data_IF_050160998238
#
_entry.id   IF_050160998238
#
_cell.length_a   1.000
_cell.length_b   1.000
_cell.length_c   1.000
_cell.angle_alpha   90.00
_cell.angle_beta   90.00
_cell.angle_gamma   90.00
#
_symmetry.space_group_name_H-M   'P 1'
#
loop_
_entity.id
_entity.type
_entity.pdbx_description
1 polymer ?
#
# COMPACT_ATOMS: atom_id res chain seq x y z
N UNK A 1 46.69 51.66 -5.16
CA UNK A 1 45.99 51.99 -6.30
C UNK A 1 44.87 51.73 -6.85
N UNK A 2 43.90 52.49 -6.53
CA UNK A 2 42.75 52.64 -7.26
C UNK A 2 43.13 53.38 -8.58
N UNK A 3 42.01 53.78 -9.43
CA UNK A 3 40.91 54.00 -9.97
C UNK A 3 39.96 52.58 -11.19
N UNK A 4 38.66 52.96 -11.07
CA UNK A 4 37.98 53.95 -11.37
C UNK A 4 36.31 53.50 -12.56
N UNK A 5 36.03 53.89 -11.68
CA UNK A 5 33.81 54.51 -11.76
C UNK A 5 33.79 54.20 -13.17
N UNK A 6 32.50 53.89 -13.76
CA UNK A 6 31.99 53.67 -15.15
C UNK A 6 30.44 53.38 -14.66
N UNK A 7 30.05 54.58 -14.53
CA UNK A 7 28.54 54.68 -14.78
C UNK A 7 27.97 54.73 -15.57
N UNK A 8 26.78 53.77 -15.57
CA UNK A 8 25.80 53.90 -16.71
C UNK A 8 24.53 54.93 -16.86
N UNK A 9 23.92 55.85 -17.92
CA UNK A 9 23.03 56.32 -17.55
C UNK A 9 21.70 55.88 -17.50
N UNK A 10 20.46 56.03 -16.89
CA UNK A 10 18.90 55.65 -16.76
C UNK A 10 18.45 56.57 -17.90
N UNK A 11 18.30 55.80 -19.04
CA UNK A 11 16.78 56.46 -19.68
C UNK A 11 15.53 55.74 -19.62
N UNK A 12 15.14 56.05 -19.06
CA UNK A 12 13.16 55.97 -19.25
C UNK A 12 12.38 56.59 -19.94
N UNK A 13 11.60 56.30 -20.90
CA UNK A 13 10.81 57.08 -21.72
C UNK A 13 9.50 56.12 -21.43
N UNK A 14 8.82 57.23 -20.60
CA UNK A 14 7.57 57.21 -20.37
C UNK A 14 6.31 56.79 -21.75
N UNK A 15 5.19 56.04 -22.10
CA UNK A 15 4.52 55.80 -22.95
C UNK A 15 3.04 55.53 -22.13
N UNK A 16 2.35 56.67 -22.21
CA UNK A 16 1.02 56.36 -21.84
C UNK A 16 0.40 56.10 -23.06
N UNK A 17 -0.36 54.60 -23.27
CA UNK A 17 -1.16 54.63 -24.09
C UNK A 17 -2.35 54.13 -23.26
N UNK A 18 -3.52 54.23 -23.58
CA UNK A 18 -5.52 54.41 -23.33
C UNK A 18 -5.47 52.69 -22.77
N UNK A 19 -5.72 52.40 -21.86
CA UNK A 19 -6.07 50.90 -21.57
C UNK A 19 -7.37 50.72 -22.06
N UNK A 20 -7.21 49.61 -22.42
CA UNK A 20 -8.65 48.50 -23.10
C UNK A 20 -9.12 48.48 -22.21
N UNK A 21 -10.21 48.08 -22.11
CA UNK A 21 -11.24 47.44 -20.98
C UNK A 21 -11.16 46.18 -21.12
N UNK A 22 -10.09 45.60 -19.82
CA UNK A 22 -10.23 43.98 -19.52
C UNK A 22 -11.82 43.17 -19.80
N UNK A 23 -12.01 42.69 -20.76
CA UNK A 23 -13.26 41.39 -20.70
C UNK A 23 -12.98 40.41 -19.61
N UNK A 24 -12.97 40.64 -18.33
CA UNK A 24 -13.00 39.62 -17.45
C UNK A 24 -14.07 38.40 -18.53
N UNK A 25 -13.82 37.49 -18.85
CA UNK A 25 -14.58 36.31 -19.34
C UNK A 25 -14.88 35.28 -18.15
N UNK A 26 -16.16 35.64 -17.56
CA UNK A 26 -16.83 34.71 -16.53
C UNK A 26 -16.66 33.25 -16.88
N UNK A 27 -15.67 32.50 -16.11
CA UNK A 27 -15.37 31.47 -16.25
C UNK A 27 -16.62 31.29 -15.72
N UNK A 28 -17.57 30.28 -16.86
CA UNK A 28 -18.62 29.75 -16.63
C UNK A 28 -18.38 28.28 -15.96
N UNK A 29 -18.68 28.25 -14.43
CA UNK A 29 -17.69 26.98 -13.61
C UNK A 29 -18.77 25.77 -14.36
N UNK A 30 -17.92 24.70 -14.51
CA UNK A 30 -18.44 23.47 -14.92
C UNK A 30 -19.83 22.85 -14.61
N UNK A 31 -21.04 22.79 -15.49
CA UNK A 31 -22.07 22.01 -15.09
C UNK A 31 -21.65 20.85 -13.88
N UNK A 32 -22.18 21.02 -12.80
CA UNK A 32 -21.79 19.85 -11.80
C UNK A 32 -22.37 18.65 -12.30
N UNK A 33 -20.99 17.92 -12.89
CA UNK A 33 -21.38 16.79 -13.64
C UNK A 33 -21.79 15.53 -12.52
N UNK A 34 -22.77 14.44 -12.37
CA UNK A 34 -23.10 13.81 -11.24
C UNK A 34 -21.80 13.17 -11.02
N UNK A 35 -21.43 12.80 -9.69
CA UNK A 35 -20.85 11.93 -9.02
C UNK A 35 -20.24 10.16 -10.07
N UNK A 36 -19.26 10.06 -10.35
CA UNK A 36 -18.84 8.79 -10.54
C UNK A 36 -18.88 7.67 -9.86
N UNK A 37 -19.95 6.98 -10.02
CA UNK A 37 -20.39 5.35 -9.09
C UNK A 37 -19.22 4.35 -9.35
N UNK A 38 -18.25 4.14 -8.40
CA UNK A 38 -17.35 2.94 -8.60
C UNK A 38 -17.63 1.71 -7.64
N UNK A 39 -17.66 1.01 -8.28
CA UNK A 39 -17.97 -0.57 -7.74
C UNK A 39 -16.25 -1.06 -7.46
N UNK A 40 -15.71 -0.62 -6.29
CA UNK A 40 -14.39 -0.42 -5.55
C UNK A 40 -14.16 -2.32 -5.18
N UNK A 41 -13.66 -2.71 -5.16
CA UNK A 41 -13.00 -4.40 -4.82
C UNK A 41 -11.55 -4.39 -3.98
N UNK A 42 -11.55 -4.50 -3.26
CA UNK A 42 -12.85 -4.08 -1.72
C UNK A 42 -12.99 -2.83 -1.97
N UNK A 43 -14.20 -1.88 -0.91
CA UNK A 43 -14.18 -0.20 -1.09
C UNK A 43 -13.58 0.37 0.63
N UNK A 44 -13.62 -0.49 1.02
CA UNK A 44 -12.75 0.01 2.71
C UNK A 44 -11.57 -0.55 2.91
N UNK A 45 -10.38 -0.93 2.27
CA UNK A 45 -9.46 -1.39 2.73
C UNK A 45 -8.69 0.27 2.72
N UNK A 46 -7.14 0.32 3.39
CA UNK A 46 -6.86 1.15 3.63
C UNK A 46 -5.63 2.06 2.83
N UNK A 47 -5.55 1.11 1.75
CA UNK A 47 -4.83 1.49 0.36
C UNK A 47 -6.20 2.42 -0.50
N UNK A 48 -7.14 1.74 -0.44
CA UNK A 48 -8.39 2.02 -1.31
C UNK A 48 -9.02 3.56 -0.61
N UNK A 49 -9.15 3.64 0.42
CA UNK A 49 -9.07 4.80 1.40
C UNK A 49 -8.42 6.01 0.91
N UNK A 50 -7.19 5.98 1.38
CA UNK A 50 -6.17 6.96 0.84
C UNK A 50 -5.79 7.05 -0.56
N UNK A 51 -6.38 6.44 -1.87
CA UNK A 51 -6.73 6.76 -3.03
C UNK A 51 -7.71 8.32 -3.02
N UNK A 52 -8.87 8.58 -1.63
CA UNK A 52 -9.47 9.64 -2.11
C UNK A 52 -8.66 11.02 -1.74
N UNK A 53 -9.02 12.00 -2.44
CA UNK A 53 -8.48 13.02 -2.14
C UNK A 53 -9.05 13.62 -0.76
N UNK A 54 -7.80 14.14 -0.12
CA UNK A 54 -7.88 14.43 1.39
C UNK A 54 -9.49 15.23 1.85
N UNK A 55 -9.69 16.23 0.74
CA UNK A 55 -10.93 16.75 0.74
C UNK A 55 -12.04 15.84 0.22
N UNK A 56 -12.72 15.09 0.42
CA UNK A 56 -14.12 14.86 -0.23
C UNK A 56 -15.15 16.04 -1.23
N UNK A 57 -14.23 15.70 -2.38
CA UNK A 57 -15.00 17.07 -3.48
C UNK A 57 -16.21 16.19 -4.22
N UNK A 58 -17.02 15.34 -3.30
CA UNK A 58 -18.29 14.55 -4.41
C UNK A 58 -18.13 13.99 -5.23
N UNK A 59 -16.91 13.87 -6.18
CA UNK A 59 -16.91 13.54 -7.83
C UNK A 59 -16.89 11.83 -7.74
N UNK A 60 -16.35 11.25 -6.85
CA UNK A 60 -16.30 9.95 -6.43
C UNK A 60 -17.05 9.15 -5.78
N UNK A 61 -17.85 8.43 -5.74
CA UNK A 61 -18.77 7.72 -4.79
C UNK A 61 -18.15 6.26 -4.97
N UNK A 62 -17.68 5.80 -3.86
CA UNK A 62 -16.91 4.07 -4.44
C UNK A 62 -18.55 3.70 -3.57
N UNK A 63 -18.91 2.22 -4.12
CA UNK A 63 -20.45 0.91 -3.82
C UNK A 63 -19.52 1.20 -2.36
N UNK A 64 -20.12 0.72 -1.06
CA UNK A 64 -19.92 -0.18 0.02
C UNK A 64 -19.57 -1.50 -0.64
N UNK A 65 -18.64 -2.66 0.26
CA UNK A 65 -18.57 -3.43 0.41
C UNK A 65 -19.93 -4.58 0.86
N UNK A 66 -20.81 -5.62 -0.60
CA UNK A 66 -21.71 -6.26 0.13
C UNK A 66 -20.97 -7.35 0.89
N UNK A 67 -22.02 -7.50 2.14
CA UNK A 67 -22.08 -8.17 2.73
C UNK A 67 -22.37 -10.05 1.90
N UNK A 68 -20.94 -10.81 1.98
CA UNK A 68 -21.44 -12.12 1.63
C UNK A 68 -22.30 -13.27 2.02
N UNK A 69 -22.47 -12.75 3.56
CA UNK A 69 -23.46 -13.55 4.54
C UNK A 69 -23.09 -15.09 4.30
N UNK A 70 -21.45 -15.34 4.71
CA UNK A 70 -20.94 -17.05 4.83
C UNK A 70 -20.33 -16.73 5.73
N UNK A 71 -20.82 -18.26 6.56
CA UNK A 71 -19.99 -18.68 7.77
C UNK A 71 -18.40 -18.46 8.12
N UNK A 72 -18.12 -19.05 6.55
CA UNK A 72 -16.58 -18.64 6.46
C UNK A 72 -15.56 -18.13 6.27
N UNK A 73 -16.22 -16.37 6.21
CA UNK A 73 -15.16 -14.88 6.43
C UNK A 73 -15.19 -15.13 7.61
N UNK A 74 -13.50 -14.44 7.31
CA UNK A 74 -12.98 -13.87 8.21
C UNK A 74 -13.34 -12.85 8.85
N UNK A 75 -13.22 -12.68 10.80
CA UNK A 75 -13.66 -11.10 11.38
C UNK A 75 -13.48 -10.20 11.23
N UNK A 76 -11.86 -10.16 10.44
CA UNK A 76 -11.27 -9.13 9.74
C UNK A 76 -11.91 -8.69 8.41
N UNK A 77 -12.32 -9.08 7.43
CA UNK A 77 -12.65 -8.98 6.09
C UNK A 77 -14.20 -9.46 6.14
N UNK A 78 -14.99 -8.43 6.65
CA UNK A 78 -16.67 -8.76 6.29
C UNK A 78 -17.10 -8.57 4.70
N UNK A 79 -16.03 -8.22 3.74
CA UNK A 79 -16.45 -8.37 2.43
C UNK A 79 -15.86 -9.23 1.56
N UNK A 80 -15.20 -10.01 2.27
CA UNK A 80 -14.90 -11.63 1.27
C UNK A 80 -16.21 -12.98 1.63
N UNK A 81 -15.99 -13.94 0.67
CA UNK A 81 -15.51 -13.13 -0.63
C UNK A 81 -15.74 -12.45 -1.34
N UNK A 82 -15.50 -11.28 -2.22
CA UNK A 82 -15.92 -10.15 -2.75
C UNK A 82 -17.73 -10.71 -3.99
N UNK A 83 -18.67 -9.95 -2.71
CA UNK A 83 -19.80 -10.03 -3.53
C UNK A 83 -20.08 -9.09 -4.80
N UNK A 84 -19.23 -8.11 -5.49
CA UNK A 84 -18.55 -7.56 -6.44
C UNK A 84 -18.49 -8.38 -8.00
N UNK A 85 -17.67 -8.93 -7.36
CA UNK A 85 -16.51 -10.32 -8.62
C UNK A 85 -17.93 -11.25 -9.20
N UNK A 86 -19.35 -11.41 -8.49
CA UNK A 86 -20.06 -12.28 -8.93
C UNK A 86 -20.74 -12.08 -10.67
N UNK A 87 -20.99 -12.57 -11.33
CA UNK A 87 -21.17 -12.16 -12.36
C UNK A 87 -22.60 -12.01 -12.24
N UNK A 88 -23.66 -12.36 -11.44
CA UNK A 88 -25.14 -12.05 -11.12
C UNK A 88 -25.31 -10.70 -10.47
N UNK A 89 -23.92 -10.35 -9.80
CA UNK A 89 -24.29 -9.15 -9.41
C UNK A 89 -23.74 -7.95 -10.40
N UNK A 90 -22.55 -8.14 -11.16
CA UNK A 90 -22.34 -7.40 -12.12
C UNK A 90 -23.38 -6.64 -12.81
N UNK A 91 -24.53 -8.02 -13.52
CA UNK A 91 -25.36 -7.97 -14.61
C UNK A 91 -26.66 -6.81 -13.89
N UNK A 92 -26.73 -6.50 -12.45
CA UNK A 92 -28.01 -6.41 -12.17
C UNK A 92 -27.66 -4.51 -11.18
N UNK A 93 -26.48 -4.58 -10.83
CA UNK A 93 -26.02 -3.26 -9.98
C UNK A 93 -25.14 -2.16 -10.83
N UNK A 94 -26.03 -0.51 -9.91
CA UNK A 94 -25.75 0.36 -10.82
C UNK A 94 -24.83 0.89 -10.54
N UNK A 95 -23.85 0.63 -11.63
CA UNK A 95 -22.09 1.50 -11.39
C UNK A 95 -21.88 2.18 -12.78
N UNK A 96 -21.03 2.65 -12.50
CA UNK A 96 -20.21 3.52 -13.95
C UNK A 96 -18.96 3.01 -14.54
N UNK A 97 -18.42 2.31 -12.95
CA UNK A 97 -17.19 1.04 -13.56
C UNK A 97 -16.88 0.44 -12.28
N UNK A 98 -16.34 -0.72 -12.71
CA UNK A 98 -15.40 -1.62 -11.74
C UNK A 98 -14.30 -1.67 -11.62
N UNK A 99 -13.41 -1.15 -10.09
CA UNK A 99 -12.11 -1.00 -9.90
C UNK A 99 -11.85 -2.30 -9.17
N UNK A 100 -10.87 -3.35 -9.96
CA UNK A 100 -10.39 -4.05 -8.94
C UNK A 100 -8.94 -3.84 -8.56
N UNK A 101 -8.90 -4.00 -6.95
CA UNK A 101 -7.82 -3.94 -6.12
C UNK A 101 -6.99 -5.40 -6.21
N UNK A 102 -8.08 -6.27 -4.80
CA UNK A 102 -7.60 -7.59 -4.97
C UNK A 102 -8.76 -8.23 -4.15
N UNK A 103 -8.68 -9.45 -3.72
CA UNK A 103 -9.80 -10.19 -3.43
C UNK A 103 -10.47 -11.38 -4.13
N UNK A 104 -9.70 -11.39 -5.90
CA UNK A 104 -10.23 -12.21 -6.79
C UNK A 104 -9.52 -13.33 -6.75
N UNK A 105 -8.72 -13.59 -5.36
CA UNK A 105 -7.84 -14.64 -5.56
C UNK A 105 -9.02 -16.19 -4.78
N UNK A 106 -10.09 -15.39 -4.19
CA UNK A 106 -11.80 -15.83 -3.84
C UNK A 106 -12.28 -16.70 -4.59
N UNK A 107 -11.92 -16.30 -6.22
CA UNK A 107 -12.62 -16.77 -7.80
C UNK A 107 -12.17 -17.28 -8.39
N UNK A 108 -12.93 -18.29 -9.33
CA UNK A 108 -12.46 -19.26 -10.36
C UNK A 108 -12.18 -18.43 -11.27
N UNK A 109 -10.72 -18.42 -12.00
CA UNK A 109 -10.66 -17.84 -13.66
C UNK A 109 -11.30 -17.70 -14.29
N UNK A 110 -12.93 -19.26 -14.72
CA UNK A 110 -13.84 -19.21 -15.37
C UNK A 110 -14.64 -18.21 -15.35
N UNK A 111 -14.99 -17.90 -13.35
CA UNK A 111 -15.93 -17.13 -13.22
C UNK A 111 -15.89 -15.19 -13.39
N UNK A 112 -14.20 -15.57 -13.53
CA UNK A 112 -13.54 -14.03 -13.45
C UNK A 112 -13.92 -13.62 -15.12
N UNK A 113 -13.65 -14.63 -16.35
CA UNK A 113 -13.97 -13.86 -17.22
C UNK A 113 -15.50 -13.85 -17.54
N UNK A 114 -16.36 -14.72 -16.99
CA UNK A 114 -17.57 -14.67 -17.31
C UNK A 114 -18.30 -13.14 -16.82
N UNK A 115 -17.47 -12.57 -15.58
CA UNK A 115 -17.46 -11.35 -15.11
C UNK A 115 -16.94 -10.34 -16.25
N UNK A 116 -15.79 -10.42 -16.94
CA UNK A 116 -15.59 -9.79 -17.68
C UNK A 116 -15.77 -9.37 -19.22
N UNK A 117 -16.84 -10.45 -18.99
CA UNK A 117 -17.23 -10.22 -20.31
C UNK A 117 -19.07 -9.58 -20.24
N UNK A 118 -19.70 -10.22 -19.19
CA UNK A 118 -21.04 -9.33 -18.52
C UNK A 118 -20.47 -7.84 -18.46
N UNK A 119 -18.91 -7.16 -17.63
CA UNK A 119 -19.06 -6.09 -17.75
C UNK A 119 -18.34 -5.48 -19.00
N UNK A 120 -18.53 -6.17 -20.24
CA UNK A 120 -17.92 -4.94 -21.57
C UNK A 120 -19.35 -5.08 -22.25
N UNK A 121 -20.42 -6.63 -21.87
CA UNK A 121 -21.62 -6.47 -22.70
C UNK A 121 -22.52 -5.49 -22.03
N UNK A 122 -21.94 -4.62 -20.95
CA UNK A 122 -23.18 -3.83 -20.26
C UNK A 122 -22.17 -2.00 -20.92
N UNK A 123 -21.07 -2.41 -21.04
CA UNK A 123 -19.98 -1.40 -21.83
C UNK A 123 -19.64 -0.38 -20.02
N UNK A 124 -19.27 -1.33 -19.51
CA UNK A 124 -18.61 -0.89 -17.80
C UNK A 124 -17.23 -0.80 -18.04
N UNK A 125 -17.03 -0.02 -17.81
CA UNK A 125 -15.44 -0.13 -18.00
C UNK A 125 -14.60 -1.06 -17.03
N UNK A 126 -13.82 -1.33 -17.09
CA UNK A 126 -12.83 -2.32 -15.94
C UNK A 126 -11.33 -1.77 -15.45
N UNK A 127 -11.13 -1.21 -14.68
CA UNK A 127 -10.01 -1.21 -13.91
C UNK A 127 -8.97 -1.67 -13.22
N UNK A 128 -7.93 -2.50 -13.01
CA UNK A 128 -7.44 -3.44 -12.81
C UNK A 128 -5.69 -2.88 -11.82
N UNK A 129 -6.20 -2.69 -10.53
CA UNK A 129 -4.74 -2.21 -9.77
C UNK A 129 -4.02 -4.06 -9.45
N UNK A 130 -2.85 -4.08 -10.07
CA UNK A 130 -2.01 -4.88 -10.10
C UNK A 130 -0.93 -4.72 -9.33
N UNK A 131 -1.88 -5.43 -7.96
CA UNK A 131 -0.61 -4.97 -6.81
C UNK A 131 0.20 -6.23 -6.54
N UNK A 132 -0.25 -7.20 -7.11
CA UNK A 132 0.88 -8.18 -6.69
C UNK A 132 1.03 -8.93 -8.06
N UNK A 133 2.12 -9.68 -8.46
CA UNK A 133 2.18 -10.36 -9.80
C UNK A 133 2.78 -11.99 -9.17
N UNK A 134 2.83 -12.24 -7.59
CA UNK A 134 2.47 -13.41 -7.37
C UNK A 134 1.94 -13.24 -5.59
N UNK A 135 0.96 -13.96 -5.52
CA UNK A 135 0.06 -13.62 -4.08
C UNK A 135 1.21 -14.46 -2.93
N UNK A 136 1.08 -13.32 -2.53
CA UNK A 136 2.30 -13.27 -0.88
C UNK A 136 1.91 -14.42 -0.38
N UNK A 137 0.13 -14.98 -0.32
CA UNK A 137 0.27 -15.95 0.38
C UNK A 137 0.28 -16.86 0.47
N UNK A 138 0.25 -17.41 -0.94
CA UNK A 138 0.60 -18.69 -1.76
C UNK A 138 2.32 -18.95 -2.23
N UNK A 139 2.22 -20.49 -1.90
CA UNK A 139 3.47 -20.84 -2.08
C UNK A 139 3.66 -21.23 -3.44
N UNK A 140 2.24 -21.84 -4.32
CA UNK A 140 1.68 -22.29 -5.38
C UNK A 140 1.17 -21.04 -6.10
N UNK A 141 1.54 -20.89 -7.52
CA UNK A 141 1.54 -19.65 -8.05
C UNK A 141 0.58 -19.68 -9.00
N UNK A 142 0.17 -21.11 -9.20
CA UNK A 142 -0.34 -21.35 -10.69
C UNK A 142 -1.54 -20.63 -11.13
N UNK A 143 -2.68 -20.65 -9.15
CA UNK A 143 -4.41 -20.09 -9.43
C UNK A 143 -4.04 -18.26 -9.94
N UNK A 144 -3.36 -17.57 -8.88
CA UNK A 144 -2.75 -16.43 -9.83
C UNK A 144 -2.41 -16.02 -10.86
N UNK A 145 -1.64 -16.97 -11.51
CA UNK A 145 -1.31 -16.06 -12.66
C UNK A 145 -2.56 -16.71 -13.97
N UNK A 146 -3.15 -17.67 -13.27
CA UNK A 146 -4.30 -18.12 -14.26
C UNK A 146 -5.24 -17.15 -14.42
N UNK A 147 -5.69 -16.32 -12.66
CA UNK A 147 -6.39 -15.46 -12.81
C UNK A 147 -5.95 -14.06 -13.30
N UNK A 148 -4.78 -13.69 -13.30
CA UNK A 148 -4.13 -12.39 -13.91
C UNK A 148 -4.11 -12.91 -15.77
N UNK A 149 -3.95 -13.89 -15.88
CA UNK A 149 -4.12 -14.05 -17.33
C UNK A 149 -5.77 -13.97 -17.80
N UNK A 150 -6.26 -13.61 -17.17
CA UNK A 150 -8.09 -13.25 -17.34
C UNK A 150 -8.11 -11.99 -17.13
N UNK A 151 -7.84 -11.74 -16.10
CA UNK A 151 -8.14 -10.37 -15.89
C UNK A 151 -7.10 -9.40 -16.82
N UNK A 152 -5.77 -9.41 -16.69
CA UNK A 152 -5.41 -8.42 -17.04
C UNK A 152 -5.06 -7.94 -18.78
N UNK A 153 -5.48 -9.31 -19.66
CA UNK A 153 -5.89 -8.57 -20.97
C UNK A 153 -7.18 -7.91 -20.93
N UNK A 154 -8.02 -8.03 -19.97
CA UNK A 154 -9.27 -7.80 -19.65
C UNK A 154 -9.56 -6.20 -19.46
N UNK A 155 -8.78 -5.96 -18.79
CA UNK A 155 -8.79 -4.83 -18.28
C UNK A 155 -8.83 -3.35 -19.30
N UNK A 156 -9.75 -2.37 -19.40
CA UNK A 156 -9.55 -1.40 -20.25
C UNK A 156 -8.49 -0.30 -19.59
N UNK A 157 -7.87 -0.11 -18.22
CA UNK A 157 -6.76 0.14 -18.09
C UNK A 157 -6.46 -0.58 -16.75
N UNK A 158 -5.06 -0.16 -16.92
CA UNK A 158 -3.86 -1.01 -15.86
C UNK A 158 -3.79 -0.31 -14.93
N UNK A 159 -3.48 -0.34 -13.54
CA UNK A 159 -2.86 0.59 -12.88
C UNK A 159 -1.40 -0.60 -11.84
N UNK A 160 -0.69 -0.48 -11.53
CA UNK A 160 0.62 -1.05 -10.52
C UNK A 160 1.44 0.13 -9.78
N UNK A 161 2.23 -0.39 -8.77
CA UNK A 161 2.74 0.21 -7.91
C UNK A 161 4.32 0.83 -8.21
N UNK A 162 4.60 0.01 -8.96
CA UNK A 162 6.60 -0.09 -9.12
C UNK A 162 6.37 -0.18 -10.49
N UNK A 163 7.90 0.58 -11.53
CA UNK A 163 8.42 0.50 -12.30
C UNK A 163 8.73 -0.93 -12.58
N UNK A 164 9.09 -1.90 -11.72
CA UNK A 164 9.46 -3.20 -11.92
C UNK A 164 7.82 -3.89 -12.40
N UNK A 165 6.95 -3.78 -11.69
CA UNK A 165 5.53 -4.83 -12.31
C UNK A 165 5.22 -3.99 -13.17
N UNK A 166 5.47 -2.84 -13.81
CA UNK A 166 4.78 -2.28 -15.38
C UNK A 166 5.87 -3.51 -16.36
N UNK A 167 6.87 -2.93 -16.11
CA UNK A 167 8.44 -3.73 -17.41
C UNK A 167 7.46 -5.52 -17.40
N UNK A 168 7.34 -6.05 -16.25
CA UNK A 168 7.27 -6.83 -16.19
C UNK A 168 5.25 -7.64 -16.74
N UNK A 169 4.25 -6.26 -16.42
CA UNK A 169 3.21 -6.80 -17.04
C UNK A 169 2.95 -6.74 -18.31
N UNK A 170 3.85 -5.81 -19.32
CA UNK A 170 4.49 -5.34 -20.46
C UNK A 170 4.61 -6.66 -20.43
N UNK A 171 5.91 -7.48 -20.67
CA UNK A 171 6.71 -8.49 -20.67
C UNK A 171 5.42 -9.81 -20.94
N UNK A 172 4.98 -10.30 -20.13
CA UNK A 172 3.91 -11.28 -19.94
C UNK A 172 2.41 -11.30 -20.57
N UNK A 173 2.28 -9.38 -20.83
CA UNK A 173 0.91 -9.79 -21.18
C UNK A 173 0.51 -8.97 -22.69
N UNK A 174 1.78 -8.18 -22.84
CA UNK A 174 2.17 -6.78 -23.91
C UNK A 174 1.30 -5.88 -23.83
N UNK A 175 0.92 -5.46 -22.27
CA UNK A 175 0.09 -4.27 -21.61
C UNK A 175 0.40 -3.32 -21.42
N UNK A 176 0.47 -2.22 -21.37
CA UNK A 176 1.04 -1.09 -20.53
C UNK A 176 -0.13 -0.92 -19.21
N UNK A 177 1.06 -0.45 -17.96
CA UNK A 177 0.60 -0.29 -16.95
C UNK A 177 0.62 1.50 -16.29
N UNK A 178 -0.36 2.21 -15.69
CA UNK A 178 0.16 3.46 -14.76
C UNK A 178 0.61 3.17 -13.54
N UNK A 179 1.83 3.66 -13.14
CA UNK A 179 2.23 3.12 -12.05
C UNK A 179 1.91 4.30 -11.61
N UNK A 180 1.45 4.13 -10.09
CA UNK A 180 0.60 4.91 -9.40
C UNK A 180 1.59 4.76 -8.19
N UNK A 181 2.39 5.54 -7.50
CA UNK A 181 3.29 4.84 -5.96
C UNK A 181 2.43 4.60 -5.22
N UNK A 182 2.54 3.39 -4.37
CA UNK A 182 1.64 3.15 -3.12
C UNK A 182 1.28 4.26 -2.58
N UNK A 183 0.30 4.71 -1.86
CA UNK A 183 -0.46 6.02 -0.98
C UNK A 183 0.22 5.75 -0.06
N UNK A 184 0.11 6.73 0.90
CA UNK A 184 0.28 6.21 2.45
C UNK A 184 -0.67 5.98 3.04
N UNK A 185 -0.30 5.17 4.10
CA UNK A 185 -1.03 4.43 5.00
C UNK A 185 -0.81 4.36 6.94
N UNK A 186 0.04 5.44 6.77
CA UNK A 186 -0.38 6.32 8.36
C UNK A 186 -0.64 7.44 7.95
N UNK A 187 -1.87 8.06 8.61
CA UNK A 187 -2.48 9.00 8.52
C UNK A 187 -1.24 10.63 8.57
N UNK A 188 -1.61 11.36 7.58
CA UNK A 188 -0.81 12.35 7.98
C UNK A 188 -0.57 13.01 9.55
N UNK A 189 -1.44 13.29 10.06
CA UNK A 189 -0.80 14.41 11.06
C UNK A 189 -0.07 13.49 11.69
N UNK A 190 -0.10 12.09 12.38
CA UNK A 190 0.92 10.99 12.74
C UNK A 190 2.17 11.01 11.86
N UNK A 191 2.18 11.26 10.66
CA UNK A 191 3.81 11.43 9.77
C UNK A 191 4.17 12.81 10.55
N UNK A 192 3.27 13.52 10.25
CA UNK A 192 3.81 15.09 10.92
C UNK A 192 4.63 15.24 12.46
N UNK A 193 3.69 14.91 13.27
CA UNK A 193 4.32 14.83 14.61
C UNK A 193 5.15 13.60 14.74
N UNK A 194 5.99 12.13 13.73
CA UNK A 194 6.47 11.55 14.24
C UNK A 194 8.08 11.78 13.24
N UNK A 195 7.58 12.71 12.40
CA UNK A 195 9.03 13.64 11.77
C UNK A 195 9.63 14.86 13.00
N UNK A 196 8.85 15.70 13.22
CA UNK A 196 8.74 16.71 14.27
C UNK A 196 9.55 15.94 15.32
N UNK A 197 9.05 14.73 16.22
CA UNK A 197 9.68 13.73 17.21
C UNK A 197 11.11 13.75 16.70
N UNK A 198 11.55 13.09 15.77
CA UNK A 198 12.91 12.74 15.43
C UNK A 198 13.63 13.84 15.06
N UNK A 199 12.98 15.02 14.80
CA UNK A 199 14.15 16.15 14.99
C UNK A 199 14.40 16.81 16.36
N UNK A 200 13.93 15.88 17.05
CA UNK A 200 14.04 16.73 18.77
C UNK A 200 14.82 15.37 19.40
N UNK A 201 14.68 14.39 18.96
CA UNK A 201 14.95 13.06 19.89
C UNK A 201 15.87 11.88 19.39
N UNK A 202 17.26 12.05 19.20
CA UNK A 202 17.39 10.77 18.77
C UNK A 202 18.16 9.89 20.17
N UNK A 203 17.76 9.02 20.93
CA UNK A 203 18.06 8.61 21.10
C UNK A 203 19.58 7.79 21.17
N UNK A 204 20.59 8.02 22.15
CA UNK A 204 22.06 6.71 22.23
C UNK A 204 22.21 5.30 21.89
N UNK A 205 20.44 4.95 21.71
CA UNK A 205 20.65 3.80 21.14
C UNK A 205 19.72 3.14 20.14
N UNK A 206 20.57 2.70 18.98
CA UNK A 206 20.23 2.43 17.33
C UNK A 206 19.54 1.16 17.42
N UNK A 207 18.20 1.17 16.91
CA UNK A 207 17.14 0.16 17.33
C UNK A 207 16.89 -0.74 15.70
N UNK A 208 17.47 -1.75 15.50
CA UNK A 208 17.11 -2.61 14.39
C UNK A 208 15.50 -3.48 14.83
N UNK A 209 14.69 -3.51 13.78
CA UNK A 209 13.33 -3.92 14.79
C UNK A 209 12.61 -5.26 13.63
N UNK A 210 12.25 -6.38 13.73
CA UNK A 210 12.07 -7.15 12.65
C UNK A 210 10.46 -7.32 13.44
N UNK A 211 9.40 -7.56 12.79
CA UNK A 211 8.01 -8.41 13.51
C UNK A 211 7.67 -9.36 12.36
N UNK A 212 7.42 -10.10 13.17
CA UNK A 212 6.72 -11.52 13.03
C UNK A 212 5.12 -11.62 12.99
N UNK A 213 4.88 -11.38 12.18
CA UNK A 213 3.02 -12.01 12.30
C UNK A 213 2.65 -12.88 11.19
N UNK A 214 1.76 -13.13 11.51
CA UNK A 214 0.83 -14.18 10.18
C UNK A 214 2.33 -14.52 8.81
N UNK A 215 3.02 -16.04 9.45
CA UNK A 215 4.03 -16.14 8.84
C UNK A 215 3.42 -15.70 6.78
N UNK A 216 3.77 -15.93 6.04
CA UNK A 216 2.55 -16.00 4.82
C UNK A 216 4.32 -16.37 3.88
N UNK A 217 3.53 -16.91 2.96
CA UNK A 217 4.93 -18.04 1.94
C UNK A 217 6.03 -17.78 1.60
N UNK A 218 5.48 -16.11 1.11
CA UNK A 218 6.36 -14.52 0.93
C UNK A 218 7.42 -14.67 2.11
N UNK A 219 7.79 -14.59 3.04
CA UNK A 219 8.22 -14.36 4.07
C UNK A 219 8.90 -15.48 4.64
N UNK A 220 10.60 -15.26 5.15
CA UNK A 220 11.20 -15.95 5.51
C UNK A 220 12.98 -15.74 6.76
N UNK A 221 11.58 -15.08 8.04
CA UNK A 221 12.59 -14.42 8.89
C UNK A 221 13.93 -15.29 9.44
N UNK A 222 13.83 -16.57 9.66
CA UNK A 222 15.11 -17.29 9.81
C UNK A 222 16.15 -17.67 8.74
N UNK A 223 16.11 -16.99 7.81
CA UNK A 223 17.14 -17.05 6.78
C UNK A 223 17.71 -15.70 7.41
N UNK A 224 17.38 -14.59 7.81
CA UNK A 224 18.04 -13.79 8.18
C UNK A 224 18.68 -13.59 9.46
N UNK A 225 17.72 -13.96 10.21
CA UNK A 225 18.03 -13.80 11.50
C UNK A 225 19.16 -14.12 12.26
N UNK A 226 19.57 -15.48 11.78
CA UNK A 226 21.17 -15.37 12.69
C UNK A 226 22.21 -14.46 12.05
N UNK A 227 22.10 -13.47 10.83
CA UNK A 227 22.86 -12.54 10.16
C UNK A 227 22.49 -11.53 11.03
N UNK A 228 21.36 -11.30 11.02
CA UNK A 228 20.78 -10.29 11.39
C UNK A 228 21.49 -9.84 13.02
N UNK A 229 21.17 -10.95 13.81
CA UNK A 229 21.77 -11.06 15.16
C UNK A 229 22.69 -10.95 15.39
N UNK A 230 23.86 -11.67 15.00
CA UNK A 230 25.75 -11.53 14.83
C UNK A 230 25.72 -9.92 14.24
N UNK A 231 25.00 -9.53 13.35
CA UNK A 231 25.60 -8.12 12.68
C UNK A 231 25.06 -7.08 13.60
N UNK A 232 24.06 -6.81 14.65
CA UNK A 232 23.61 -5.99 15.67
C UNK A 232 24.37 -6.02 16.39
N UNK A 233 24.54 -7.31 17.12
CA UNK A 233 25.69 -7.59 18.41
C UNK A 233 27.11 -6.72 18.23
N UNK A 234 27.38 -6.56 16.89
CA UNK A 234 28.79 -5.53 16.52
C UNK A 234 28.50 -4.23 16.80
N UNK A 235 27.52 -3.65 16.70
CA UNK A 235 27.15 -2.42 16.31
C UNK A 235 27.15 -1.86 18.23
N UNK A 236 27.82 -0.69 18.03
CA UNK A 236 28.12 -0.04 19.33
C UNK A 236 26.81 0.44 19.59
N UNK A 237 26.15 0.68 20.51
CA UNK A 237 24.65 1.18 20.99
C UNK A 237 24.05 0.74 20.30
N UNK A 238 23.87 -0.28 19.10
CA UNK A 238 23.02 -1.12 18.62
C UNK A 238 21.80 -1.57 19.63
N UNK A 239 20.49 -2.32 19.79
CA UNK A 239 19.91 -3.18 19.75
C UNK A 239 18.92 -3.51 18.89
N UNK A 240 18.55 -5.10 18.56
CA UNK A 240 17.69 -5.61 17.42
C UNK A 240 16.94 -6.24 18.36
N UNK A 241 14.92 -5.89 18.32
CA UNK A 241 13.92 -5.67 18.72
C UNK A 241 13.52 -6.92 18.16
N UNK A 242 13.14 -7.77 18.14
CA UNK A 242 11.95 -8.78 17.07
C UNK A 242 10.65 -8.52 17.94
N UNK A 243 9.49 -8.61 17.26
CA UNK A 243 7.76 -7.83 18.24
C UNK A 243 7.11 -9.10 17.17
N UNK A 244 7.09 -10.27 17.86
CA UNK A 244 6.10 -11.48 17.57
C UNK A 244 5.04 -11.73 17.85
N UNK A 245 3.85 -11.89 16.88
CA UNK A 245 2.36 -12.32 17.46
C UNK A 245 2.55 -13.79 18.44
N UNK A 246 1.16 -13.63 19.14
CA UNK A 246 1.11 -14.80 20.18
C UNK A 246 0.83 -16.14 19.18
N UNK A 247 0.11 -15.65 18.25
CA UNK A 247 -0.31 -16.25 17.14
C UNK A 247 0.82 -17.63 16.42
N UNK A 248 1.96 -16.67 16.60
CA UNK A 248 3.33 -17.29 15.29
C UNK A 248 4.08 -17.87 16.65
N UNK A 249 4.24 -17.54 18.40
CA UNK A 249 5.60 -17.64 18.94
C UNK A 249 4.93 -18.59 20.19
N UNK A 250 4.05 -18.27 20.76
CA UNK A 250 2.72 -19.00 21.99
C UNK A 250 3.01 -20.34 21.63
N UNK A 251 2.92 -21.23 22.26
CA UNK A 251 2.65 -23.17 22.39
C UNK A 251 1.40 -23.16 22.01
N UNK A 252 0.45 -22.35 22.11
CA UNK A 252 -1.33 -22.34 21.68
C UNK A 252 -1.74 -21.89 20.44
N UNK A 253 -0.41 -20.53 19.81
CA UNK A 253 -0.34 -20.49 18.74
C UNK A 253 -0.88 -21.08 17.55
N UNK A 254 -2.23 -20.40 16.93
CA UNK A 254 -3.39 -20.71 15.76
C UNK A 254 -1.90 -21.13 14.18
N UNK A 255 -0.67 -20.40 14.22
CA UNK A 255 0.08 -20.64 13.25
C UNK A 255 1.67 -20.26 13.69
N UNK A 256 1.79 -21.33 14.86
CA UNK A 256 2.82 -21.48 15.36
C UNK A 256 4.35 -22.21 14.70
N UNK A 257 4.88 -21.63 14.72
CA UNK A 257 6.84 -22.12 14.06
C UNK A 257 7.24 -21.74 14.79
N UNK A 258 7.55 -22.96 15.37
CA UNK A 258 8.41 -23.89 16.53
C UNK A 258 9.95 -24.05 16.31
N UNK A 259 10.77 -23.60 15.29
CA UNK A 259 11.52 -23.53 15.01
C UNK A 259 11.77 -21.87 15.16
N UNK A 260 11.41 -20.91 14.78
CA UNK A 260 11.61 -19.92 14.69
C UNK A 260 11.40 -19.14 16.13
N UNK A 261 10.17 -19.53 17.02
CA UNK A 261 9.86 -19.37 18.21
C UNK A 261 10.99 -20.18 19.61
N UNK A 262 11.57 -21.10 19.16
CA UNK A 262 12.93 -22.10 19.84
C UNK A 262 14.28 -20.94 19.84
N UNK A 263 14.14 -20.86 18.33
CA UNK A 263 15.58 -19.90 17.99
C UNK A 263 15.63 -18.30 18.90
N UNK A 264 14.17 -17.17 18.87
CA UNK A 264 14.01 -15.97 19.37
C UNK A 264 14.30 -15.94 20.90
N UNK A 265 13.58 -17.28 21.73
CA UNK A 265 13.38 -17.45 22.78
C UNK A 265 15.13 -17.37 23.52
N UNK A 266 15.71 -18.68 22.84
CA UNK A 266 17.26 -18.69 22.73
C UNK A 266 18.28 -17.58 22.82
N UNK A 267 18.25 -16.44 21.83
CA UNK A 267 18.98 -15.56 21.47
C UNK A 267 18.26 -14.41 22.57
N UNK A 268 17.04 -13.81 23.07
CA UNK A 268 16.38 -13.37 23.76
C UNK A 268 17.23 -13.79 25.24
N UNK A 269 17.25 -14.89 25.78
CA UNK A 269 17.58 -15.43 27.07
C UNK A 269 19.45 -15.43 27.14
N UNK A 270 19.70 -15.27 25.77
CA UNK A 270 21.46 -14.70 25.75
C UNK A 270 21.79 -13.52 25.58
N UNK A 271 20.44 -12.48 25.92
CA UNK A 271 20.57 -11.00 25.91
C UNK A 271 21.18 -10.32 24.52
N UNK A 272 20.88 -11.48 23.17
CA UNK A 272 21.31 -10.80 22.04
C UNK A 272 20.25 -10.06 21.16
N UNK A 273 18.99 -9.67 21.49
CA UNK A 273 17.54 -9.23 20.91
C UNK A 273 16.74 -8.99 22.25
N UNK A 274 16.35 -8.21 22.06
CA UNK A 274 14.86 -7.89 22.78
C UNK A 274 13.34 -8.39 22.07
N UNK A 275 13.04 -9.81 22.66
CA UNK A 275 11.88 -10.35 22.47
C UNK A 275 10.38 -9.82 22.63
N UNK A 276 9.87 -8.96 21.94
CA UNK A 276 8.39 -8.70 22.78
C UNK A 276 7.19 -9.86 22.18
N UNK A 277 6.42 -10.22 22.80
CA UNK A 277 5.32 -11.20 22.22
C UNK A 277 4.50 -10.66 22.51
N UNK A 278 3.34 -10.31 21.62
CA UNK A 278 1.99 -9.56 21.82
C UNK A 278 0.93 -10.07 21.15
N UNK A 279 -0.25 -9.81 21.20
CA UNK A 279 -1.53 -9.50 20.10
C UNK A 279 -1.13 -8.52 19.33
N UNK A 280 -2.46 -8.68 18.09
CA UNK A 280 -2.59 -7.71 16.78
C UNK A 280 -2.03 -6.06 17.63
N UNK A 281 -1.37 -5.46 17.73
CA UNK A 281 -0.86 -3.70 17.77
C UNK A 281 -2.25 -3.20 16.48
N UNK A 282 -2.95 -2.51 17.75
CA UNK A 282 -3.83 -1.28 17.08
C UNK A 282 -3.20 -0.17 16.28
N UNK A 283 -3.57 0.41 15.49
CA UNK A 283 -2.69 1.35 14.52
C UNK A 283 -1.92 2.83 15.69
N UNK A 284 -2.54 3.08 16.33
CA UNK A 284 -1.58 3.88 17.26
C UNK A 284 -0.51 3.49 17.65
N UNK A 285 -0.46 2.05 18.67
CA UNK A 285 0.45 0.95 18.78
C UNK A 285 1.50 0.70 17.89
N UNK A 286 0.97 0.28 16.55
CA UNK A 286 1.41 -0.12 15.55
C UNK A 286 2.57 1.24 15.39
N UNK A 287 2.15 2.53 14.88
CA UNK A 287 2.61 3.57 14.35
C UNK A 287 3.73 3.64 15.49
N UNK A 288 3.60 3.70 16.74
CA UNK A 288 4.72 4.19 17.94
C UNK A 288 5.38 3.25 17.83
N UNK A 289 5.12 2.01 17.36
CA UNK A 289 6.42 0.78 17.37
C UNK A 289 7.38 1.52 16.64
N UNK A 290 6.53 1.18 15.34
CA UNK A 290 7.36 1.81 13.95
C UNK A 290 8.10 3.02 14.44
N UNK A 291 7.43 3.68 14.42
CA UNK A 291 8.29 5.81 14.78
C UNK A 291 9.63 5.24 15.45
N UNK A 292 9.33 3.95 16.61
CA UNK A 292 10.70 3.85 17.30
C UNK A 292 11.71 3.23 17.23
N UNK A 293 11.64 2.71 15.93
CA UNK A 293 12.90 2.28 15.21
C UNK A 293 13.74 2.57 14.44
N UNK A 294 14.83 2.81 14.20
CA UNK A 294 15.99 3.23 13.06
C UNK A 294 15.97 2.74 12.22
N UNK A 295 15.52 1.06 11.55
CA UNK A 295 15.31 0.16 10.56
C UNK A 295 14.95 -0.74 11.21
N UNK A 296 14.00 -0.84 10.00
CA UNK A 296 12.97 -2.05 9.74
C UNK A 296 13.17 -2.72 9.19
N UNK A 297 13.61 -4.25 9.40
CA UNK A 297 14.34 -5.17 8.75
C UNK A 297 12.60 -5.80 7.61
N UNK A 298 12.80 -6.28 6.60
CA UNK A 298 11.59 -6.77 6.27
C UNK A 298 12.44 -8.22 5.58
N UNK A 299 11.58 -9.38 6.01
CA UNK A 299 12.16 -10.95 5.85
C UNK A 299 11.58 -11.15 4.77
N UNK A 300 11.75 -10.05 3.74
CA UNK A 300 10.26 -11.14 2.72
C UNK A 300 11.63 -11.67 1.49
N UNK A 301 10.86 -12.83 1.41
CA UNK A 301 11.57 -13.58 -0.62
C UNK A 301 11.15 -13.02 -1.47
N UNK A 302 9.72 -12.47 -1.82
CA UNK A 302 9.03 -12.15 -2.85
C UNK A 302 7.94 -11.08 -2.81
N UNK A 303 7.92 -10.01 -3.53
CA UNK A 303 6.68 -9.16 -2.97
C UNK A 303 6.69 -8.35 -4.49
N UNK A 304 5.85 -7.27 -4.42
CA UNK A 304 5.86 -6.31 -5.42
C UNK A 304 5.64 -4.89 -5.17
N UNK A 305 4.82 -4.61 -3.74
CA UNK A 305 5.70 -3.75 -2.64
C UNK A 305 4.95 -4.39 -1.40
N UNK A 306 5.41 -3.20 -0.40
CA UNK A 306 5.12 -2.89 1.20
C UNK A 306 4.08 -2.38 1.60
N UNK A 307 2.85 -2.44 2.23
CA UNK A 307 2.51 -1.37 3.00
C UNK A 307 2.75 -1.02 4.26
N UNK A 308 3.46 -2.64 5.01
CA UNK A 308 4.80 -2.00 6.32
C UNK A 308 5.65 -0.83 5.56
N UNK A 309 6.43 -0.92 4.28
CA UNK A 309 7.56 -0.01 3.77
C UNK A 309 7.01 0.92 3.58
N UNK A 310 5.59 1.55 3.31
CA UNK A 310 4.99 2.84 3.02
C UNK A 310 5.14 3.50 4.46
N UNK A 311 4.65 2.54 5.22
CA UNK A 311 4.21 2.89 6.87
C UNK A 311 5.89 3.87 7.71
N UNK A 312 6.86 2.67 7.03
CA UNK A 312 8.32 3.07 7.71
C UNK A 312 8.56 4.25 7.24
N UNK A 313 8.65 4.39 5.93
CA UNK A 313 8.82 5.90 5.08
C UNK A 313 7.62 7.01 5.84
N UNK A 314 6.53 6.78 5.81
CA UNK A 314 5.79 7.73 6.53
C UNK A 314 6.16 8.06 7.86
N UNK A 315 6.91 7.10 8.51
CA UNK A 315 7.17 7.69 10.01
C UNK A 315 8.81 7.90 10.01
N UNK A 316 9.60 7.95 9.26
CA UNK A 316 10.89 8.05 8.95
C UNK A 316 11.86 7.18 9.40
N UNK A 317 11.25 5.85 9.44
CA UNK A 317 12.14 4.51 10.10
C UNK A 317 12.78 4.04 8.54
N UNK A 318 14.14 3.85 8.55
CA UNK A 318 14.69 3.08 7.48
C UNK A 318 14.19 1.81 7.12
#
# INVERSE_FOLDING_TARGET
MDPASGGYPRHVPHLSGPAAPAHVAAHRAPAARRPLVVASVPSGHVYVRHLAPEEDDGRVVRLPDPDPDTPQRPAGARWWPPVMLRPEWARDADFDLLHLHFGFDAVDPSTLRELTEVLRGRGKPFVLTVHDLRNPHHEDRALHDAQLDVLVPAADALVTLTTGAAAEIRRRWDREALVLPHPHVVPLATMEAAQERRSWARGDTFRVGLHVKSLRASMAPMRLLPTLVDTVAQLPGAVLQVNGHRDVLDPDGARRDESLAAYLHEQADAGRLELHVHDFLDDRALWAYLASLDVSVLPYRFGTHSGWLEACRGLGTA
#
